data_IF_839215396299
#
_entry.id   IF_839215396299
#
_cell.length_a   1.000
_cell.length_b   1.000
_cell.length_c   1.000
_cell.angle_alpha   90.00
_cell.angle_beta   90.00
_cell.angle_gamma   90.00
#
_symmetry.space_group_name_H-M   'P 1'
#
loop_
_entity.id
_entity.type
_entity.pdbx_description
1 polymer ?
#
# COMPACT_ATOMS: atom_id res chain seq x y z
N UNK A 1 -22.64 -58.94 72.30
CA UNK A 1 -23.02 -57.79 71.07
C UNK A 1 -21.95 -57.12 70.78
N UNK A 2 -21.47 -57.38 70.07
CA UNK A 2 -19.67 -56.46 69.90
C UNK A 2 -19.69 -56.10 68.07
N UNK A 3 -20.04 -54.49 67.79
CA UNK A 3 -20.15 -54.03 66.94
C UNK A 3 -18.22 -53.62 65.86
N UNK A 4 -18.46 -54.85 65.33
CA UNK A 4 -16.84 -54.70 64.22
C UNK A 4 -16.92 -53.25 63.42
N UNK A 5 -16.05 -52.63 64.11
CA UNK A 5 -16.08 -50.96 62.96
C UNK A 5 -14.90 -51.48 61.99
N UNK A 6 -15.43 -51.07 60.71
CA UNK A 6 -14.92 -51.55 59.26
C UNK A 6 -13.78 -49.78 58.75
N UNK A 7 -12.68 -49.77 58.74
CA UNK A 7 -12.24 -48.34 58.63
C UNK A 7 -12.20 -48.15 56.60
N UNK A 8 -13.52 -47.73 56.87
CA UNK A 8 -13.24 -46.62 55.01
C UNK A 8 -11.86 -46.11 54.69
N UNK A 9 -11.50 -46.66 54.12
CA UNK A 9 -10.45 -46.33 53.06
C UNK A 9 -11.23 -45.25 51.83
N UNK A 10 -10.90 -44.10 52.10
CA UNK A 10 -10.98 -43.04 51.07
C UNK A 10 -10.04 -42.90 50.37
N UNK A 11 -9.77 -43.24 49.16
CA UNK A 11 -8.73 -43.55 47.95
C UNK A 11 -8.99 -41.91 47.89
N UNK A 12 -7.56 -41.16 47.25
CA UNK A 12 -7.88 -40.06 46.95
C UNK A 12 -8.31 -39.36 45.38
N UNK A 13 -9.16 -38.83 45.10
CA UNK A 13 -9.28 -38.99 44.01
C UNK A 13 -7.79 -38.76 43.19
N UNK A 14 -7.40 -39.02 42.10
CA UNK A 14 -6.74 -39.17 41.20
C UNK A 14 -6.81 -37.65 39.91
N UNK A 15 -6.10 -36.53 40.70
CA UNK A 15 -6.25 -35.36 39.39
C UNK A 15 -5.98 -35.90 38.51
N UNK A 16 -6.30 -36.14 37.88
CA UNK A 16 -5.99 -36.48 36.04
C UNK A 16 -4.73 -35.69 35.77
N UNK A 17 -4.00 -36.16 35.86
CA UNK A 17 -2.44 -35.38 35.26
C UNK A 17 -2.12 -35.26 33.87
N UNK A 18 -3.21 -35.97 32.80
CA UNK A 18 -3.52 -36.47 31.60
C UNK A 18 -4.07 -35.48 31.02
N UNK A 19 -5.43 -34.30 31.32
CA UNK A 19 -5.98 -33.93 30.89
C UNK A 19 -4.98 -32.43 30.94
N UNK A 20 -4.37 -31.99 32.11
CA UNK A 20 -3.84 -30.77 32.25
C UNK A 20 -2.42 -31.22 30.97
N UNK A 21 -2.18 -31.82 30.70
CA UNK A 21 -1.27 -32.08 29.87
C UNK A 21 -1.88 -31.86 28.38
N UNK A 22 -2.86 -31.91 27.49
CA UNK A 22 -3.39 -32.29 26.98
C UNK A 22 -3.75 -30.40 26.56
N UNK A 23 -4.55 -30.06 27.22
CA UNK A 23 -4.43 -28.65 27.14
C UNK A 23 -3.57 -27.55 27.41
N UNK A 24 -2.34 -28.16 27.74
CA UNK A 24 -1.17 -27.66 27.37
C UNK A 24 -0.25 -28.00 25.91
N UNK A 25 -0.55 -28.99 25.66
CA UNK A 25 -0.09 -29.53 24.26
C UNK A 25 -1.16 -28.46 22.95
N UNK A 26 -1.89 -28.52 23.77
CA UNK A 26 -3.32 -27.36 22.64
C UNK A 26 -2.82 -25.93 22.66
N UNK A 27 -2.41 -25.88 23.68
CA UNK A 27 -1.73 -23.99 23.94
C UNK A 27 -0.89 -24.06 23.13
N UNK A 28 0.11 -24.87 23.27
CA UNK A 28 1.55 -24.87 22.15
C UNK A 28 1.52 -24.96 21.05
N UNK A 29 0.32 -25.84 20.66
CA UNK A 29 -0.03 -26.15 19.39
C UNK A 29 -0.27 -25.17 18.85
N UNK A 30 -1.22 -24.39 19.55
CA UNK A 30 -2.38 -22.88 18.76
C UNK A 30 -1.16 -21.68 19.12
N UNK A 31 -0.26 -21.52 19.97
CA UNK A 31 1.05 -20.43 19.84
C UNK A 31 1.79 -20.97 18.68
N UNK A 32 2.29 -21.76 18.64
CA UNK A 32 3.26 -22.59 17.12
C UNK A 32 2.54 -22.45 15.81
N UNK A 33 1.18 -22.59 15.83
CA UNK A 33 0.51 -22.23 14.89
C UNK A 33 0.35 -20.49 14.26
N UNK A 34 -0.15 -20.18 15.29
CA UNK A 34 -0.15 -18.61 15.20
C UNK A 34 1.24 -17.67 15.26
N UNK A 35 2.76 -18.45 15.23
CA UNK A 35 3.85 -17.94 14.93
C UNK A 35 4.12 -18.35 13.17
N UNK A 36 3.87 -19.79 13.16
CA UNK A 36 4.37 -19.97 11.68
C UNK A 36 3.33 -19.22 11.27
N UNK A 37 1.60 -19.02 10.93
CA UNK A 37 0.84 -17.97 10.50
C UNK A 37 1.68 -16.46 10.28
N UNK A 38 2.35 -15.73 11.20
CA UNK A 38 2.61 -14.81 11.16
C UNK A 38 3.89 -14.82 10.59
N UNK A 39 4.72 -15.68 10.10
CA UNK A 39 6.34 -15.75 9.88
C UNK A 39 5.81 -15.97 8.27
N UNK A 40 4.81 -16.21 7.99
CA UNK A 40 4.52 -16.80 6.55
C UNK A 40 3.67 -15.31 5.61
N UNK A 41 3.39 -14.61 6.52
CA UNK A 41 2.74 -13.46 6.12
C UNK A 41 4.71 -12.64 5.32
N UNK A 42 4.17 -12.42 4.29
CA UNK A 42 5.13 -11.43 3.69
C UNK A 42 5.88 -10.23 3.91
N UNK A 43 7.28 -10.19 4.02
CA UNK A 43 7.61 -8.95 4.75
C UNK A 43 8.04 -8.22 3.18
N UNK A 44 7.44 -6.46 3.51
CA UNK A 44 8.54 -5.65 2.76
C UNK A 44 9.19 -5.49 2.71
N UNK A 45 9.60 -4.28 1.75
CA UNK A 45 11.41 -4.03 1.38
C UNK A 45 11.36 -3.01 3.21
N UNK A 46 12.99 -2.17 3.34
CA UNK A 46 12.69 -1.70 4.36
C UNK A 46 12.59 -0.20 3.95
N UNK A 47 12.49 0.00 2.40
CA UNK A 47 12.79 2.16 2.07
C UNK A 47 11.34 1.53 1.07
N UNK A 48 10.98 2.77 1.24
CA UNK A 48 10.18 3.08 -0.46
C UNK A 48 10.46 3.02 -1.76
N UNK A 49 11.97 3.21 -1.79
CA UNK A 49 12.21 2.83 -3.30
C UNK A 49 12.80 1.24 -3.68
N UNK A 50 12.51 0.82 -2.31
CA UNK A 50 12.46 -0.52 -2.37
C UNK A 50 11.20 -1.38 -3.08
N UNK A 51 10.26 -0.95 -3.17
CA UNK A 51 9.87 -1.57 -3.71
C UNK A 51 8.97 -1.79 -5.01
N UNK A 52 10.42 -0.80 -5.76
CA UNK A 52 10.03 -0.44 -7.34
C UNK A 52 10.61 -1.37 -8.27
N UNK A 53 10.33 -2.54 -9.23
CA UNK A 53 11.21 -3.70 -9.63
C UNK A 53 12.30 -3.22 -10.57
N UNK A 54 13.17 -4.30 -10.17
CA UNK A 54 14.63 -4.03 -10.62
C UNK A 54 14.94 -3.55 -11.98
N UNK A 55 13.87 -3.19 -12.91
CA UNK A 55 14.20 -3.11 -14.34
C UNK A 55 13.78 -1.53 -14.05
N UNK A 56 13.59 -1.13 -12.96
CA UNK A 56 12.75 0.59 -12.97
C UNK A 56 13.68 1.47 -11.86
N UNK A 57 13.32 3.00 -12.43
CA UNK A 57 13.99 3.66 -11.64
C UNK A 57 13.00 5.09 -10.70
N UNK A 58 12.97 5.09 -9.38
CA UNK A 58 11.91 6.35 -9.22
C UNK A 58 13.01 8.04 -9.67
N UNK A 59 11.91 8.28 -10.79
CA UNK A 59 12.18 9.76 -11.25
C UNK A 59 11.29 11.12 -9.93
N UNK A 60 10.22 10.73 -9.86
CA UNK A 60 9.58 11.34 -8.79
C UNK A 60 8.48 11.09 -7.97
N UNK A 61 9.11 11.03 -6.64
CA UNK A 61 8.02 10.92 -5.11
C UNK A 61 7.11 11.82 -5.11
N UNK A 62 5.81 11.91 -4.57
CA UNK A 62 4.97 12.36 -3.67
C UNK A 62 4.12 11.78 -2.92
N UNK A 63 4.37 12.51 -1.16
CA UNK A 63 3.81 11.96 -0.69
C UNK A 63 1.78 11.83 -0.76
N UNK A 64 1.72 10.81 -0.11
CA UNK A 64 -0.20 10.58 -0.58
C UNK A 64 -1.16 10.24 0.75
N UNK A 65 -1.49 11.35 1.63
CA UNK A 65 -1.35 10.99 3.00
C UNK A 65 -0.72 10.05 3.73
N UNK A 66 -1.15 8.59 3.75
CA UNK A 66 -0.19 7.88 4.50
C UNK A 66 0.91 6.96 3.62
N UNK A 67 0.70 7.05 2.25
CA UNK A 67 1.71 6.42 1.67
C UNK A 67 2.26 7.57 0.46
N UNK A 68 3.43 7.04 -0.21
CA UNK A 68 4.19 7.58 -1.20
C UNK A 68 3.43 7.10 -2.18
N UNK A 69 3.15 7.96 -3.39
CA UNK A 69 3.04 7.89 -5.06
C UNK A 69 4.92 8.01 -5.67
N UNK A 70 5.06 6.67 -6.70
CA UNK A 70 6.40 6.83 -6.98
C UNK A 70 6.33 6.89 -8.59
N UNK A 71 6.49 7.47 -9.61
CA UNK A 71 6.55 7.90 -10.44
C UNK A 71 8.08 7.14 -10.78
N UNK A 72 7.95 5.78 -11.71
CA UNK A 72 9.21 4.81 -11.87
C UNK A 72 9.14 5.23 -13.25
N UNK A 73 10.23 5.42 -14.29
CA UNK A 73 11.09 5.43 -15.31
C UNK A 73 11.62 3.95 -15.73
N UNK A 74 11.01 3.24 -16.56
CA UNK A 74 11.55 1.99 -17.20
C UNK A 74 11.53 2.28 -18.51
N UNK A 75 12.24 1.32 -19.32
CA UNK A 75 12.98 1.27 -20.67
C UNK A 75 11.88 2.26 -21.76
N UNK A 76 10.69 2.07 -21.77
CA UNK A 76 9.42 2.00 -22.91
C UNK A 76 8.12 2.64 -22.27
N UNK A 77 8.34 3.03 -20.86
CA UNK A 77 7.40 3.57 -20.12
C UNK A 77 7.61 4.65 -18.91
N UNK A 78 6.89 5.22 -18.41
CA UNK A 78 6.58 5.56 -16.84
C UNK A 78 5.36 4.47 -16.36
N UNK A 79 6.04 4.44 -14.71
CA UNK A 79 5.02 3.70 -14.16
C UNK A 79 4.43 4.61 -12.83
N UNK A 80 3.04 4.28 -12.41
CA UNK A 80 2.96 4.77 -11.30
C UNK A 80 2.74 3.75 -10.18
N UNK A 81 3.46 3.81 -9.34
CA UNK A 81 3.63 2.91 -8.00
C UNK A 81 2.93 3.45 -6.60
N UNK A 82 2.57 3.34 -5.88
CA UNK A 82 1.93 3.72 -4.77
C UNK A 82 2.69 2.68 -3.68
N UNK A 83 3.69 3.48 -2.84
CA UNK A 83 4.46 2.60 -1.46
C UNK A 83 3.73 3.16 -0.60
N UNK A 84 3.43 2.10 -0.05
CA UNK A 84 2.83 1.70 1.45
C UNK A 84 3.44 1.43 2.47
N UNK A 85 3.76 1.71 3.80
CA UNK A 85 4.09 1.38 4.79
C UNK A 85 3.11 0.55 5.82
N UNK A 86 3.72 -0.48 5.80
CA UNK A 86 2.64 -1.40 7.18
C UNK A 86 4.12 -1.85 8.13
N UNK A 87 3.15 -2.87 8.78
CA UNK A 87 4.52 -3.37 10.16
C UNK A 87 5.58 -4.61 9.81
N UNK A 88 5.45 -4.26 8.37
CA UNK A 88 6.29 -5.52 7.94
C UNK A 88 7.25 -4.84 6.96
N UNK A 89 6.84 -3.44 6.98
CA UNK A 89 8.17 -2.65 6.09
C UNK A 89 7.08 -2.25 4.71
N UNK A 90 7.41 -1.70 4.03
CA UNK A 90 6.64 -1.21 2.79
C UNK A 90 6.78 -1.99 1.39
N UNK A 91 5.30 -2.18 1.11
CA UNK A 91 4.63 -2.68 -0.27
C UNK A 91 4.15 -1.62 -1.60
N UNK A 92 4.55 -1.82 -2.57
CA UNK A 92 4.38 -1.38 -3.61
C UNK A 92 2.71 -2.15 -4.68
N UNK A 93 1.98 -0.46 -4.55
CA UNK A 93 1.31 -1.26 -5.45
C UNK A 93 1.23 -0.75 -7.07
N UNK A 94 1.31 -1.39 -8.04
CA UNK A 94 0.98 -0.65 -9.27
C UNK A 94 0.00 0.08 -9.60
N UNK A 95 -0.42 0.88 -10.01
CA UNK A 95 -1.51 1.59 -10.81
C UNK A 95 -1.97 1.77 -11.98
N UNK A 96 -0.82 2.24 -12.78
CA UNK A 96 -1.00 2.71 -14.03
C UNK A 96 0.45 2.96 -14.78
N UNK A 97 0.39 2.60 -16.04
CA UNK A 97 1.32 3.05 -16.53
C UNK A 97 1.16 3.89 -17.96
N UNK A 98 1.88 4.58 -18.52
CA UNK A 98 1.80 5.01 -19.97
C UNK A 98 3.18 5.19 -20.68
N UNK A 99 3.38 5.41 -21.94
CA UNK A 99 4.42 5.98 -22.85
C UNK A 99 5.60 6.67 -22.09
N UNK A 100 6.51 6.67 -22.43
CA UNK A 100 7.76 7.36 -21.67
C UNK A 100 7.89 9.04 -22.12
N UNK A 101 6.70 9.63 -23.36
CA UNK A 101 6.44 10.68 -23.91
C UNK A 101 5.02 10.83 -23.29
N UNK A 102 4.31 10.20 -22.93
CA UNK A 102 2.66 10.16 -22.53
C UNK A 102 2.26 11.09 -21.21
N UNK A 103 1.14 11.33 -21.02
CA UNK A 103 0.67 11.33 -19.87
C UNK A 103 -0.43 10.85 -19.24
N UNK A 104 -0.53 10.20 -18.47
CA UNK A 104 -1.93 9.50 -17.65
C UNK A 104 -2.38 10.22 -16.38
N UNK A 105 -3.39 9.82 -16.18
CA UNK A 105 -4.01 9.96 -15.03
C UNK A 105 -4.75 8.68 -14.14
N UNK A 106 -4.58 8.42 -12.86
CA UNK A 106 -5.05 7.10 -12.21
C UNK A 106 -5.27 7.89 -10.89
N UNK A 107 -6.06 6.63 -10.34
CA UNK A 107 -6.62 6.97 -8.98
C UNK A 107 -6.79 5.95 -7.99
N UNK A 108 -6.65 5.46 -6.84
CA UNK A 108 -7.12 4.62 -5.98
C UNK A 108 -8.08 4.89 -4.88
N UNK A 109 -9.40 4.06 -4.93
CA UNK A 109 -10.22 4.03 -4.32
C UNK A 109 -10.31 4.16 -3.13
N UNK A 110 -9.14 3.85 -2.33
CA UNK A 110 -8.99 3.54 -1.40
C UNK A 110 -9.35 2.56 -0.76
N UNK A 111 -8.43 1.49 -0.03
CA UNK A 111 -8.59 0.38 1.22
C UNK A 111 -7.37 0.06 1.96
N UNK A 112 -7.71 -1.19 2.96
CA UNK A 112 -6.74 -0.90 3.86
C UNK A 112 -5.78 -0.79 3.93
N UNK A 113 -5.23 0.46 3.98
CA UNK A 113 -3.75 1.01 4.40
C UNK A 113 -3.51 1.63 2.83
N UNK A 114 -4.08 1.72 1.53
CA UNK A 114 -4.11 2.16 0.91
C UNK A 114 -4.97 3.81 0.35
N UNK A 115 -4.29 4.81 0.74
CA UNK A 115 -5.28 6.14 0.54
C UNK A 115 -5.75 6.39 -0.66
N UNK A 116 -7.07 6.49 -0.69
CA UNK A 116 -7.53 7.37 -1.76
C UNK A 116 -7.18 8.39 -2.16
N UNK A 117 -6.76 8.63 -3.21
CA UNK A 117 -5.89 9.30 -4.12
C UNK A 117 -5.84 9.37 -5.51
N UNK A 118 -5.71 10.68 -6.42
CA UNK A 118 -6.03 10.64 -7.62
C UNK A 118 -4.07 11.32 -7.91
N UNK A 119 -3.92 10.96 -9.26
CA UNK A 119 -2.50 11.22 -9.11
C UNK A 119 -2.24 11.47 -11.04
N UNK A 120 -1.87 12.76 -11.99
CA UNK A 120 -1.71 12.53 -12.65
C UNK A 120 -0.05 12.78 -13.05
N UNK A 121 1.01 11.84 -14.11
CA UNK A 121 1.80 11.50 -14.21
C UNK A 121 2.43 11.80 -16.00
N UNK A 122 3.22 11.69 -15.85
CA UNK A 122 3.73 11.94 -17.58
C UNK A 122 5.48 12.65 -17.57
N UNK A 123 5.32 12.95 -19.18
CA UNK A 123 6.41 13.56 -19.46
C UNK A 123 5.94 15.47 -19.94
N UNK A 124 6.02 16.58 -19.73
CA UNK A 124 6.44 17.48 -20.39
C UNK A 124 7.76 18.40 -20.54
N UNK A 125 7.98 19.52 -21.81
CA UNK A 125 8.79 20.24 -21.97
C UNK A 125 9.21 21.34 -21.12
N UNK A 126 8.02 21.68 -20.22
CA UNK A 126 8.52 22.91 -19.24
C UNK A 126 9.12 22.77 -17.83
N UNK A 127 9.61 23.80 -17.10
CA UNK A 127 10.21 23.58 -15.78
C UNK A 127 9.05 23.52 -15.00
N UNK A 128 7.63 23.37 -14.99
CA UNK A 128 6.26 23.03 -14.09
C UNK A 128 5.21 22.90 -15.33
N UNK A 129 4.36 22.07 -15.23
CA UNK A 129 2.68 21.95 -14.96
C UNK A 129 2.46 22.57 -14.30
N UNK A 130 0.46 23.05 -14.97
CA UNK A 130 -0.21 23.37 -14.48
C UNK A 130 -1.14 22.69 -15.22
N UNK A 131 -2.06 22.50 -14.17
CA UNK A 131 -3.31 21.11 -14.19
C UNK A 131 -4.49 21.92 -13.29
N UNK A 132 -5.42 21.88 -14.42
CA UNK A 132 -6.89 22.07 -13.86
C UNK A 132 -7.37 20.38 -13.79
N UNK A 133 -7.56 20.09 -12.36
CA UNK A 133 -8.20 19.02 -12.54
C UNK A 133 -10.36 19.24 -12.72
N UNK A 134 -10.44 18.16 -12.76
CA UNK A 134 -11.89 18.14 -12.68
C UNK A 134 -12.83 18.84 -12.26
N UNK A 135 -12.73 18.94 -10.66
CA UNK A 135 -13.62 19.70 -9.89
C UNK A 135 -12.87 21.65 -9.98
N UNK A 136 -12.27 21.86 -11.02
CA UNK A 136 -12.29 23.14 -11.16
C UNK A 136 -11.04 23.48 -11.07
N UNK A 137 -10.22 22.87 -9.94
CA UNK A 137 -9.24 23.14 -8.99
C UNK A 137 -8.01 23.43 -9.57
N UNK A 138 -7.12 24.25 -9.37
CA UNK A 138 -5.61 24.03 -10.27
C UNK A 138 -4.43 24.13 -9.64
N UNK A 139 -3.57 22.74 -10.02
CA UNK A 139 -2.78 22.50 -9.54
C UNK A 139 -1.34 22.86 -9.90
N UNK A 140 -0.28 23.54 -9.68
CA UNK A 140 1.20 23.40 -10.24
C UNK A 140 2.33 22.76 -9.43
N UNK A 141 2.91 21.89 -10.43
CA UNK A 141 4.18 20.74 -9.92
C UNK A 141 5.31 20.75 -10.90
N UNK A 142 6.67 20.93 -10.42
CA UNK A 142 7.74 20.91 -10.33
C UNK A 142 7.85 20.01 -11.70
N UNK A 143 8.46 19.89 -12.77
CA UNK A 143 9.06 18.65 -13.55
C UNK A 143 10.40 18.34 -13.00
N UNK A 144 10.53 17.38 -12.83
CA UNK A 144 12.22 16.52 -12.40
C UNK A 144 12.91 17.15 -14.11
N UNK A 145 15.03 16.98 -14.01
CA UNK A 145 15.11 17.29 -14.86
C UNK A 145 14.98 16.80 -15.95
N UNK A 146 14.51 15.70 -16.29
CA UNK A 146 13.83 14.75 -17.37
C UNK A 146 12.49 15.03 -17.95
N UNK A 147 11.86 16.45 -17.33
CA UNK A 147 11.25 16.51 -17.61
C UNK A 147 9.71 15.97 -17.02
N UNK A 148 9.99 14.92 -16.40
CA UNK A 148 8.84 13.63 -15.80
C UNK A 148 7.89 14.81 -14.59
N UNK A 149 6.94 14.51 -14.36
CA UNK A 149 6.07 15.18 -13.70
C UNK A 149 5.10 14.05 -12.57
N UNK A 150 4.43 14.91 -11.67
CA UNK A 150 3.46 13.73 -11.10
C UNK A 150 3.42 14.92 -10.24
N UNK A 151 1.39 14.83 -10.08
CA UNK A 151 0.58 15.62 -9.51
C UNK A 151 -0.09 14.75 -8.70
N UNK A 152 -0.07 14.88 -7.27
CA UNK A 152 -1.39 13.86 -6.35
C UNK A 152 -2.32 14.90 -5.77
N UNK A 153 -3.19 14.42 -5.61
CA UNK A 153 -4.39 14.90 -4.64
C UNK A 153 -4.93 13.48 -3.92
N UNK A 154 -4.94 13.90 -2.56
CA UNK A 154 -5.98 13.06 -1.84
C UNK A 154 -7.46 12.90 -1.88
N UNK A 155 -7.44 11.95 -2.01
CA UNK A 155 -9.39 12.01 -2.11
C UNK A 155 -9.56 11.13 -3.68
N UNK A 156 -11.02 10.75 -3.90
CA UNK A 156 -10.59 10.50 -5.30
C UNK A 156 -11.48 11.57 -6.00
N UNK A 157 -11.40 12.62 -7.03
CA UNK A 157 -11.23 12.78 -8.02
C UNK A 157 -11.98 12.74 -9.17
N UNK A 158 -13.22 11.98 -9.56
CA UNK A 158 -14.79 11.34 -10.18
C UNK A 158 -14.86 12.23 -11.58
N UNK A 159 -14.26 12.08 -12.83
CA UNK A 159 -14.86 12.77 -13.84
C UNK A 159 -13.85 11.72 -15.45
N UNK A 160 -14.55 12.58 -15.95
CA UNK A 160 -14.32 11.84 -17.57
C UNK A 160 -12.76 12.49 -17.99
N UNK A 161 -12.15 13.70 -17.70
CA UNK A 161 -11.31 14.25 -18.09
C UNK A 161 -10.49 15.39 -16.90
N UNK A 162 -9.24 15.57 -17.25
CA UNK A 162 -8.74 17.20 -16.87
C UNK A 162 -8.03 17.97 -18.08
N UNK A 163 -7.29 19.14 -17.55
CA UNK A 163 -6.97 19.94 -18.68
C UNK A 163 -5.37 20.12 -18.13
N UNK A 164 -4.62 20.10 -18.81
CA UNK A 164 -2.97 20.50 -19.18
C UNK A 164 -3.41 22.05 -19.40
N UNK A 165 -2.58 23.03 -18.40
CA UNK A 165 -2.80 24.07 -19.52
C UNK A 165 -1.57 24.34 -19.28
N UNK A 166 -1.16 26.07 -19.76
CA UNK A 166 0.23 26.37 -20.64
C UNK A 166 0.43 27.52 -19.69
N UNK A 167 1.09 28.65 -19.57
CA UNK A 167 1.72 29.92 -19.00
C UNK A 167 0.59 30.38 -18.99
N UNK A 168 -0.28 30.44 -20.04
CA UNK A 168 -1.12 31.93 -20.51
C UNK A 168 -2.51 31.37 -19.40
N UNK A 169 -3.06 30.26 -19.35
CA UNK A 169 -3.67 29.05 -18.60
C UNK A 169 -4.55 28.74 -19.69
N UNK A 170 -4.08 28.93 -21.39
CA UNK A 170 -4.67 27.78 -22.16
C UNK A 170 -4.71 26.25 -22.22
N UNK A 171 -5.63 26.16 -22.67
CA UNK A 171 -5.55 24.42 -22.72
C UNK A 171 -4.58 23.73 -23.61
N UNK A 172 -3.80 22.87 -23.11
CA UNK A 172 -2.31 22.25 -24.02
C UNK A 172 -2.84 21.08 -24.43
N UNK A 173 -3.80 19.99 -23.21
CA UNK A 173 -3.93 18.88 -23.79
C UNK A 173 -4.67 17.97 -22.72
N UNK A 174 -6.01 17.67 -23.42
CA UNK A 174 -7.17 16.86 -22.57
C UNK A 174 -6.68 15.59 -22.12
N UNK A 175 -6.81 15.04 -20.79
CA UNK A 175 -6.03 14.05 -20.36
C UNK A 175 -7.56 12.92 -20.10
N UNK A 176 -7.70 11.98 -20.17
CA UNK A 176 -9.06 10.81 -20.14
C UNK A 176 -8.71 10.37 -18.41
N UNK A 177 -9.87 10.26 -17.68
CA UNK A 177 -9.67 9.81 -16.74
C UNK A 177 -9.62 8.15 -16.54
N UNK A 178 -9.54 7.83 -14.97
CA UNK A 178 -9.70 6.57 -14.84
C UNK A 178 -10.94 6.18 -14.99
#
# INVERSE_FOLDING_TARGET
>A
MSAIAVPVVVAPARRRPRLRAILWAVDVAVFLGALVAYASIPTGTPTAAGVVPPDGRVVVQQAAGGARALVVSRPQTLQLLVAVHKQKGWFGLRVADTAQDGISWASTAGAEGVPAMSAVFGKATGSSVRIRWADGREQTVQTASDGVFLAVRTGTVRSLSLSILNASGGIVREVAGP
#
